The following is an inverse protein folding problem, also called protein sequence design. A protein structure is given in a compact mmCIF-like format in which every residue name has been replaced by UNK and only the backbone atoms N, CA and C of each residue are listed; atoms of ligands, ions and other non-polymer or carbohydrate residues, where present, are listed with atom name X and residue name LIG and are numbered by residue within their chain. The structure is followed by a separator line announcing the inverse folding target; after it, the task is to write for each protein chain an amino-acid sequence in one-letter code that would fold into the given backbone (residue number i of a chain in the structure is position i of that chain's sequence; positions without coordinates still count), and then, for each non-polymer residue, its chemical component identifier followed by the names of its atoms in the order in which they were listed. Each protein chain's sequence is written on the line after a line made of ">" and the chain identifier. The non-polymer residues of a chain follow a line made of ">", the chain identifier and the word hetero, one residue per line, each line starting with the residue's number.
data_IF_932177534661
#
_entry.id   IF_932177534661
#
_cell.length_a   1.000
_cell.length_b   1.000
_cell.length_c   1.000
_cell.angle_alpha   90.00
_cell.angle_beta   90.00
_cell.angle_gamma   90.00
#
_symmetry.space_group_name_H-M   'P 1'
#
loop_
_entity.id
_entity.type
_entity.pdbx_description
1 polymer ?
#
# COMPACT_ATOMS: atom_id res chain seq x y z
N UNK A 1 -3.76 17.65 28.74
CA UNK A 1 -4.27 17.20 27.82
C UNK A 1 -3.80 16.12 27.20
N UNK A 2 -4.99 15.30 26.41
CA UNK A 2 -4.07 14.09 26.24
C UNK A 2 -3.57 14.02 25.12
N UNK A 3 -2.08 13.45 25.17
CA UNK A 3 -1.47 13.63 23.77
C UNK A 3 -1.76 13.08 22.33
N UNK A 4 -2.07 14.15 21.78
CA UNK A 4 -2.88 12.94 20.41
C UNK A 4 -2.32 11.29 19.74
N UNK A 5 -2.54 10.64 19.55
CA UNK A 5 -1.98 9.45 18.80
C UNK A 5 -1.13 9.95 18.26
N UNK A 6 0.58 9.03 17.95
CA UNK A 6 1.58 9.32 16.94
C UNK A 6 1.44 9.50 15.51
N UNK A 7 0.21 8.74 15.28
CA UNK A 7 -0.30 8.84 13.83
C UNK A 7 -1.25 10.27 13.53
N UNK A 8 -1.92 10.79 14.52
CA UNK A 8 -2.57 11.91 14.34
C UNK A 8 -1.56 12.92 14.41
N UNK A 9 -0.89 13.26 15.34
CA UNK A 9 -0.20 14.49 15.30
C UNK A 9 0.97 13.93 13.93
N UNK A 10 1.71 12.75 13.41
CA UNK A 10 2.12 13.08 12.40
C UNK A 10 1.43 13.38 11.00
N UNK A 11 0.07 12.74 11.01
CA UNK A 11 -0.79 13.07 9.50
C UNK A 11 -1.74 15.29 10.09
N UNK A 12 -0.92 15.94 11.34
CA UNK A 12 -1.47 16.58 11.52
C UNK A 12 -1.63 17.92 10.39
N UNK A 13 -0.56 18.02 9.67
CA UNK A 13 -0.03 18.74 8.63
C UNK A 13 -0.62 18.33 7.11
N UNK A 14 -1.09 17.57 6.76
CA UNK A 14 -1.55 16.83 5.20
C UNK A 14 -2.77 17.89 5.12
N UNK A 15 -2.35 18.73 4.16
CA UNK A 15 -3.35 19.86 3.64
C UNK A 15 -3.54 19.57 2.52
N UNK A 16 -3.18 18.44 1.82
CA UNK A 16 -3.45 18.12 0.13
C UNK A 16 -3.18 16.57 0.07
N UNK A 17 -3.83 15.94 -0.53
CA UNK A 17 -3.64 14.84 -1.67
C UNK A 17 -3.46 14.55 -2.62
N UNK A 18 -2.84 13.48 -3.62
CA UNK A 18 -2.97 13.11 -5.12
C UNK A 18 -4.49 12.94 -5.57
N UNK A 19 -4.44 13.11 -6.76
CA UNK A 19 -5.63 12.51 -7.46
C UNK A 19 -5.59 11.27 -7.06
N UNK A 20 -6.85 10.86 -7.70
CA UNK A 20 -7.29 9.42 -7.81
C UNK A 20 -6.29 8.22 -8.56
N UNK A 21 -5.35 7.49 -8.58
CA UNK A 21 -4.70 6.72 -9.58
C UNK A 21 -5.54 5.19 -9.77
N UNK A 22 -6.47 5.48 -11.05
CA UNK A 22 -6.90 4.34 -11.09
C UNK A 22 -6.17 3.18 -11.84
N UNK A 23 -6.15 2.10 -11.85
CA UNK A 23 -5.35 1.46 -11.97
C UNK A 23 -5.93 0.00 -12.15
N UNK A 24 -5.32 -0.93 -13.53
CA UNK A 24 -5.91 -2.21 -13.79
C UNK A 24 -4.87 -3.18 -14.14
N UNK A 25 -4.71 -4.18 -13.34
CA UNK A 25 -3.64 -5.24 -13.69
C UNK A 25 -4.34 -6.71 -14.74
N UNK A 26 -4.18 -6.50 -15.54
CA UNK A 26 -4.54 -7.37 -16.30
C UNK A 26 -3.99 -9.16 -16.25
N UNK A 27 -4.80 -9.98 -16.26
CA UNK A 27 -4.45 -11.44 -15.95
C UNK A 27 -3.46 -11.81 -16.88
N UNK A 28 -3.99 -11.86 -18.31
CA UNK A 28 -3.17 -11.94 -19.30
C UNK A 28 -1.85 -11.97 -19.40
N UNK A 29 -1.23 -10.76 -18.77
CA UNK A 29 -0.08 -10.53 -18.89
C UNK A 29 0.01 -10.51 -17.21
N UNK A 30 0.44 -11.40 -16.87
CA UNK A 30 0.37 -11.70 -15.26
C UNK A 30 1.11 -9.74 -14.58
N UNK A 31 0.48 -9.23 -14.95
CA UNK A 31 0.87 -7.93 -14.65
C UNK A 31 1.52 -8.01 -12.85
N UNK A 32 2.19 -7.23 -12.29
CA UNK A 32 2.97 -7.43 -10.79
C UNK A 32 3.51 -5.95 -10.80
N UNK A 33 3.71 -5.75 -9.32
CA UNK A 33 4.58 -4.56 -8.99
C UNK A 33 5.76 -4.82 -8.27
N UNK A 34 6.49 -4.50 -8.79
CA UNK A 34 8.39 -4.79 -8.15
C UNK A 34 8.15 -4.25 -6.72
N UNK A 35 8.89 -4.77 -5.43
CA UNK A 35 8.96 -4.49 -4.30
C UNK A 35 9.73 -3.38 -4.62
N UNK A 36 8.70 -2.10 -3.72
CA UNK A 36 9.19 -0.90 -3.40
C UNK A 36 8.75 0.21 -2.12
N UNK A 37 9.47 1.14 -2.05
CA UNK A 37 8.16 1.93 -1.17
C UNK A 37 7.64 3.47 -2.13
N UNK A 38 7.07 3.61 -1.48
CA UNK A 38 6.20 5.11 -2.06
C UNK A 38 6.93 6.33 -1.82
N UNK A 39 7.39 6.60 -1.18
CA UNK A 39 8.20 7.77 -0.35
C UNK A 39 9.79 7.44 -0.34
N UNK A 40 10.11 6.44 -1.81
CA UNK A 40 11.48 6.30 -1.44
C UNK A 40 12.65 7.69 -1.74
N UNK A 41 12.21 8.54 -2.42
CA UNK A 41 12.90 9.96 -2.90
C UNK A 41 12.45 11.17 -2.18
N UNK A 42 11.78 10.73 -1.37
CA UNK A 42 11.26 11.97 -0.36
C UNK A 42 10.54 12.83 -0.96
N UNK A 43 9.49 12.17 -2.03
CA UNK A 43 8.31 12.85 -3.11
C UNK A 43 7.14 13.64 -1.69
N UNK A 44 7.07 13.68 -0.45
CA UNK A 44 6.36 14.47 0.75
C UNK A 44 4.95 13.57 0.80
N UNK A 45 4.77 12.25 0.15
CA UNK A 45 3.73 11.24 0.62
C UNK A 45 4.16 10.73 1.76
N UNK A 46 2.96 10.86 2.57
CA UNK A 46 2.95 10.49 4.19
C UNK A 46 2.14 9.14 4.53
N UNK A 47 1.01 9.14 3.73
CA UNK A 47 -0.22 7.84 4.31
C UNK A 47 -0.30 7.28 2.54
N UNK A 48 -0.48 6.36 2.13
CA UNK A 48 -1.02 5.64 0.85
C UNK A 48 -2.38 5.16 1.35
N UNK A 49 -3.20 5.16 0.40
CA UNK A 49 -4.83 4.66 0.52
C UNK A 49 -4.56 3.87 -0.52
N UNK A 50 -5.54 2.75 -0.24
CA UNK A 50 -5.76 1.87 -1.75
C UNK A 50 -7.24 1.40 -1.54
N UNK A 51 -8.17 1.71 -2.28
CA UNK A 51 -9.48 1.17 -2.05
C UNK A 51 -9.65 -0.17 -3.22
N UNK A 52 -10.11 -1.34 -2.57
CA UNK A 52 -9.86 -2.60 -3.83
C UNK A 52 -11.42 -3.09 -4.87
N UNK A 53 -11.06 -3.12 -5.67
CA UNK A 53 -12.62 -2.90 -6.48
C UNK A 53 -12.86 -4.41 -7.01
N UNK A 54 -12.37 -5.61 -6.79
CA UNK A 54 -12.26 -7.09 -7.17
C UNK A 54 -13.69 -7.98 -6.36
N UNK A 55 -14.83 -8.07 -7.21
CA UNK A 55 -16.12 -8.26 -6.35
C UNK A 55 -15.76 -9.79 -6.07
N UNK A 56 -15.05 -10.79 -7.60
CA UNK A 56 -15.04 -12.07 -7.52
C UNK A 56 -14.08 -12.47 -7.43
N UNK A 57 -12.81 -11.66 -6.62
CA UNK A 57 -11.37 -12.32 -6.39
C UNK A 57 -11.86 -13.08 -5.49
N UNK A 58 -10.67 -14.77 -5.80
CA UNK A 58 -10.93 -15.52 -4.84
C UNK A 58 -9.41 -16.19 -4.75
N UNK A 59 -8.92 -16.86 -3.80
CA UNK A 59 -7.22 -17.08 -3.62
C UNK A 59 -7.13 -18.49 -4.48
N UNK A 60 -5.83 -17.62 -5.45
CA UNK A 60 -5.30 -18.14 -6.12
C UNK A 60 -5.03 -17.58 -7.38
N UNK A 61 -5.95 -16.11 -7.63
CA UNK A 61 -6.21 -15.38 -8.76
C UNK A 61 -4.99 -14.18 -8.79
N UNK A 62 -4.04 -14.48 -7.16
CA UNK A 62 -2.87 -13.25 -7.52
C UNK A 62 -3.25 -12.18 -7.15
N UNK A 63 -2.57 -11.14 -7.55
CA UNK A 63 -3.16 -9.98 -7.33
C UNK A 63 -2.79 -9.22 -5.83
N UNK A 64 -2.17 -10.18 -4.75
CA UNK A 64 -2.07 -9.94 -3.28
C UNK A 64 -1.09 -8.78 -3.42
N UNK A 65 -1.44 -7.67 -2.45
CA UNK A 65 -0.51 -6.96 -1.53
C UNK A 65 0.59 -7.81 -1.01
N UNK A 66 1.79 -7.62 -0.86
CA UNK A 66 2.81 -8.43 0.39
C UNK A 66 3.35 -6.97 0.83
N UNK A 67 3.34 -7.45 1.81
CA UNK A 67 3.74 -5.92 2.89
C UNK A 67 4.90 -6.82 3.89
N UNK A 68 6.51 -6.02 3.13
CA UNK A 68 7.18 -6.57 4.12
C UNK A 68 7.61 -6.19 5.77
N UNK A 69 8.20 -6.29 6.63
CA UNK A 69 8.87 -5.54 7.52
C UNK A 69 9.76 -4.71 7.66
N UNK A 70 9.77 -3.14 8.59
CA UNK A 70 10.24 -1.87 7.75
C UNK A 70 11.78 -2.37 7.80
N UNK A 71 12.49 -1.35 6.81
CA UNK A 71 13.26 -1.15 5.68
C UNK A 71 13.27 -1.26 4.27
N UNK A 72 14.11 0.03 3.38
CA UNK A 72 13.97 -0.28 2.20
C UNK A 72 14.30 -1.36 1.69
N UNK A 73 15.12 -2.67 1.96
CA UNK A 73 15.73 -3.46 1.47
C UNK A 73 15.38 -4.90 2.87
N UNK A 74 14.12 -4.64 3.34
CA UNK A 74 13.54 -5.89 3.78
C UNK A 74 13.40 -6.61 3.45
N UNK A 75 13.40 -8.02 3.12
CA UNK A 75 12.95 -8.93 2.46
C UNK A 75 12.10 -10.05 3.12
N UNK A 76 12.21 -9.37 4.61
CA UNK A 76 11.37 -10.53 5.90
C UNK A 76 9.35 -10.01 5.21
N UNK A 77 8.60 -10.95 4.93
CA UNK A 77 7.31 -10.74 5.03
C UNK A 77 6.59 -10.45 6.14
N UNK A 78 6.35 -9.55 6.24
CA UNK A 78 4.81 -8.94 7.25
C UNK A 78 3.49 -9.59 7.03
N UNK A 79 2.80 -9.50 6.08
CA UNK A 79 1.93 -10.14 5.58
C UNK A 79 1.25 -10.14 4.01
N UNK A 80 0.43 -10.62 3.93
CA UNK A 80 -0.28 -10.57 2.67
C UNK A 80 -1.63 -9.91 2.27
N UNK A 81 -2.21 -9.12 1.94
CA UNK A 81 -3.38 -8.68 1.92
C UNK A 81 -4.13 -9.06 0.16
N UNK A 82 -5.13 -9.76 0.05
CA UNK A 82 -5.95 -9.89 -1.09
C UNK A 82 -6.72 -8.27 -1.02
N UNK A 83 -7.02 -8.58 -2.70
CA UNK A 83 -7.60 -7.65 -3.10
C UNK A 83 -8.77 -7.34 -2.90
N UNK A 84 -9.39 -7.56 -2.15
CA UNK A 84 -11.00 -7.91 -2.02
C UNK A 84 -11.63 -6.74 -2.51
N UNK A 85 -13.67 -6.67 -3.10
CA UNK A 85 -14.07 -6.01 -2.94
C UNK A 85 -14.10 -4.93 -1.42
N UNK A 86 -14.62 -3.91 -1.80
CA UNK A 86 -14.72 -2.27 -0.80
C UNK A 86 -13.45 -2.77 0.71
N UNK A 87 -12.15 -2.84 0.30
CA UNK A 87 -11.41 -3.40 1.06
C UNK A 87 -10.52 -2.08 0.97
N UNK A 88 -10.52 -1.25 2.25
CA UNK A 88 -9.39 0.24 2.04
C UNK A 88 -8.05 -0.68 3.20
N UNK A 89 -7.18 -0.26 2.33
CA UNK A 89 -5.93 -0.37 2.78
C UNK A 89 -5.40 1.10 3.47
N UNK A 90 -4.57 1.34 4.59
CA UNK A 90 -4.08 2.18 4.45
C UNK A 90 -2.81 1.97 5.41
N UNK A 91 -1.70 2.51 5.07
CA UNK A 91 0.03 2.67 5.48
C UNK A 91 0.30 3.34 5.24
N UNK A 92 1.73 3.41 6.01
CA UNK A 92 2.56 5.22 5.59
C UNK A 92 3.68 4.60 4.40
N UNK A 93 3.65 5.63 3.55
CA UNK A 93 4.34 5.33 2.24
C UNK A 93 5.41 5.48 2.32
N UNK A 94 6.30 5.40 3.50
CA UNK A 94 7.88 5.67 3.67
C UNK A 94 8.36 3.81 4.02
N UNK A 95 9.63 3.75 4.38
CA UNK A 95 10.60 2.58 4.18
C UNK A 95 9.95 1.83 5.80
N UNK A 96 8.62 2.10 6.51
CA UNK A 96 8.27 1.82 7.30
C UNK A 96 7.22 0.35 6.71
N UNK A 97 6.77 0.49 5.37
CA UNK A 97 5.91 -0.34 4.29
C UNK A 97 6.56 -0.57 3.17
N UNK A 98 7.70 -1.44 3.16
CA UNK A 98 8.22 -1.78 1.48
C UNK A 98 7.25 -2.78 1.19
N UNK A 99 6.65 -2.93 -0.16
CA UNK A 99 5.34 -3.91 -0.62
C UNK A 99 5.44 -3.86 -2.27
N UNK A 100 4.89 -5.31 -2.53
CA UNK A 100 4.77 -5.57 -4.05
C UNK A 100 3.11 -6.08 -3.90
N UNK A 101 2.90 -6.20 -5.66
CA UNK A 101 1.68 -6.37 -5.82
C UNK A 101 2.64 -8.07 -6.72
N UNK A 102 1.84 -8.96 -6.07
CA UNK A 102 1.85 -10.15 -7.27
C UNK A 102 1.08 -10.48 -8.10
N UNK A 103 1.62 -11.49 -8.60
CA UNK A 103 1.39 -11.60 -10.31
C UNK A 103 0.39 -13.17 -9.98
#
# INVERSE_FOLDING_TARGET
>A
EREAPATAAALAKVRWRSEAMLTCYPEESRARYFRHTDNSSGNGRLLTAILYLNEDWNPGDGGELRLFHPGAESLKIKTEVAPRWNRLILFWSDDRVPHEVLS
#
